data_IF_055093812483
#
_entry.id   IF_055093812483
#
_cell.length_a   1.000
_cell.length_b   1.000
_cell.length_c   1.000
_cell.angle_alpha   90.00
_cell.angle_beta   90.00
_cell.angle_gamma   90.00
#
_symmetry.space_group_name_H-M   'P 1'
#
loop_
_entity.id
_entity.type
_entity.pdbx_description
1 polymer ?
#
# COMPACT_ATOMS: atom_id res chain seq x y z
N UNK A 1 18.18 -5.16 -1.48
CA UNK A 1 16.70 -4.89 -2.14
C UNK A 1 16.33 -3.20 -1.57
N UNK A 2 15.93 -2.78 -2.66
CA UNK A 2 15.22 -0.73 -2.40
C UNK A 2 14.09 -1.00 -2.76
N UNK A 3 13.72 -0.38 -1.91
CA UNK A 3 11.97 -0.17 -1.68
C UNK A 3 11.65 1.29 -1.94
N UNK A 4 10.77 1.31 -2.38
CA UNK A 4 10.13 3.05 -2.48
C UNK A 4 9.33 3.18 -1.72
N UNK A 5 8.98 3.80 -0.82
CA UNK A 5 7.76 4.34 0.45
C UNK A 5 7.07 5.54 -0.08
N UNK A 6 5.61 5.05 -1.17
CA UNK A 6 5.11 5.94 -1.52
C UNK A 6 4.30 6.99 -0.49
N UNK A 7 4.76 8.14 -0.09
CA UNK A 7 3.98 9.19 0.78
C UNK A 7 3.30 10.54 -0.22
N UNK A 8 1.77 9.95 0.65
CA UNK A 8 0.55 10.88 -0.09
C UNK A 8 0.28 12.13 1.44
N UNK A 9 -0.22 13.10 0.62
CA UNK A 9 -0.59 13.85 1.94
C UNK A 9 -1.81 13.41 2.71
N UNK A 10 -1.58 13.51 4.26
CA UNK A 10 -2.06 12.48 5.16
C UNK A 10 -1.55 11.19 5.40
N UNK A 11 -0.01 10.43 4.66
CA UNK A 11 0.32 9.64 5.15
C UNK A 11 1.09 9.53 6.60
N UNK A 12 0.53 8.65 7.60
CA UNK A 12 0.66 8.81 8.83
C UNK A 12 2.17 7.77 9.19
N UNK A 13 2.14 6.69 8.71
CA UNK A 13 3.09 5.54 8.84
C UNK A 13 4.24 5.11 8.10
N UNK A 14 4.34 5.96 7.02
CA UNK A 14 5.22 5.92 6.17
C UNK A 14 6.90 6.58 6.73
N UNK A 15 6.67 7.19 8.44
CA UNK A 15 8.35 6.81 8.42
C UNK A 15 8.53 5.16 9.17
N UNK A 16 7.43 4.90 9.97
CA UNK A 16 7.55 3.25 10.45
C UNK A 16 8.10 2.67 9.31
N UNK A 17 7.43 2.40 7.94
CA UNK A 17 7.72 1.87 7.09
C UNK A 17 9.51 2.08 6.63
N UNK A 18 9.54 2.96 6.69
CA UNK A 18 11.43 3.61 6.08
C UNK A 18 11.93 2.81 7.41
N UNK A 19 11.39 3.32 8.65
CA UNK A 19 12.13 2.33 10.08
C UNK A 19 12.34 0.81 9.65
N UNK A 20 10.94 0.40 9.99
CA UNK A 20 11.17 -1.50 9.49
C UNK A 20 11.81 -1.72 8.26
N UNK A 21 11.93 -1.18 7.42
CA UNK A 21 12.65 -2.33 5.95
C UNK A 21 14.18 -1.64 5.81
N UNK A 22 14.52 -0.73 6.55
CA UNK A 22 16.49 0.07 7.07
C UNK A 22 16.63 -0.51 7.70
N UNK A 23 15.91 -1.66 9.21
CA UNK A 23 16.17 -2.53 10.01
C UNK A 23 16.29 -3.79 9.40
N UNK A 24 16.17 -4.18 8.29
CA UNK A 24 16.39 -4.94 7.28
C UNK A 24 17.56 -5.31 6.99
N UNK A 25 18.81 -6.21 7.04
CA UNK A 25 20.16 -6.50 6.33
C UNK A 25 19.62 -6.92 4.58
N UNK A 26 20.33 -5.58 4.12
CA UNK A 26 20.33 -5.59 3.09
C UNK A 26 19.05 -5.04 1.89
N UNK A 27 18.50 -4.33 2.72
CA UNK A 27 17.14 -3.57 2.51
C UNK A 27 17.43 -2.08 2.83
N UNK A 28 17.06 -1.69 1.79
CA UNK A 28 16.77 0.27 1.62
C UNK A 28 15.64 0.57 1.34
N UNK A 29 15.05 1.87 1.84
CA UNK A 29 14.19 2.11 1.82
C UNK A 29 14.11 3.61 1.76
N UNK A 30 13.59 4.20 0.28
CA UNK A 30 13.54 5.78 0.36
C UNK A 30 12.02 6.01 0.24
N UNK A 31 11.67 7.35 0.96
CA UNK A 31 10.45 8.56 0.42
C UNK A 31 10.40 8.85 -1.10
N UNK A 32 9.54 8.37 -1.79
CA UNK A 32 8.82 8.81 -3.07
C UNK A 32 7.64 9.52 -3.04
N UNK A 33 7.68 10.73 -2.81
CA UNK A 33 6.50 11.97 -2.86
C UNK A 33 5.49 11.58 -4.39
N UNK A 34 4.28 11.94 -3.61
CA UNK A 34 2.96 11.56 -4.34
C UNK A 34 3.00 12.31 -6.09
N UNK A 35 3.73 12.63 -6.38
CA UNK A 35 3.20 13.81 -7.26
C UNK A 35 4.94 13.24 -8.41
N UNK A 36 5.84 12.74 -7.45
CA UNK A 36 6.56 11.73 -8.52
C UNK A 36 5.98 11.09 -9.53
N UNK A 37 6.56 10.95 -10.78
CA UNK A 37 6.50 9.82 -11.90
C UNK A 37 7.10 8.35 -11.84
N UNK A 38 7.88 8.56 -11.64
CA UNK A 38 8.79 7.25 -11.91
C UNK A 38 9.50 6.68 -10.93
N UNK A 39 9.07 5.25 -10.81
CA UNK A 39 9.97 4.44 -9.58
C UNK A 39 10.96 3.30 -10.00
N UNK A 40 11.87 4.21 -11.44
CA UNK A 40 13.04 3.14 -11.73
C UNK A 40 14.27 3.29 -10.75
N UNK A 41 14.74 2.01 -10.95
CA UNK A 41 15.61 1.65 -9.84
C UNK A 41 15.36 1.33 -8.31
N UNK A 42 13.89 0.93 -8.26
CA UNK A 42 13.25 0.23 -7.14
C UNK A 42 13.06 -1.20 -7.18
N UNK A 43 13.18 -2.20 -6.57
CA UNK A 43 12.95 -3.40 -6.38
C UNK A 43 11.43 -3.67 -5.70
N UNK A 44 11.11 -2.77 -4.96
CA UNK A 44 9.84 -3.15 -4.19
C UNK A 44 8.64 -1.95 -4.02
N UNK A 45 7.97 -2.17 -3.76
CA UNK A 45 7.06 -0.29 -3.71
C UNK A 45 5.87 -0.81 -1.98
N UNK A 46 5.97 -0.20 -1.19
CA UNK A 46 5.41 0.50 -0.45
C UNK A 46 4.10 1.41 -0.13
N UNK A 47 3.07 1.25 0.04
CA UNK A 47 1.57 2.09 -0.11
C UNK A 47 1.88 2.18 2.09
N UNK A 48 2.05 3.00 2.44
CA UNK A 48 1.74 3.02 3.78
C UNK A 48 0.53 3.36 4.44
N UNK A 49 0.37 3.04 5.63
CA UNK A 49 -0.73 3.24 6.28
C UNK A 49 -0.95 5.14 6.89
N UNK A 50 -1.87 5.59 7.25
CA UNK A 50 -2.69 6.79 7.29
C UNK A 50 -3.99 7.24 6.88
N UNK A 51 -4.23 7.98 6.83
CA UNK A 51 -5.58 8.60 5.90
C UNK A 51 -5.00 10.05 4.77
N UNK A 52 -4.90 8.95 3.85
CA UNK A 52 -4.20 10.13 2.71
C UNK A 52 -5.47 10.83 1.94
N UNK A 53 -4.91 12.47 1.84
CA UNK A 53 -6.00 13.13 1.60
C UNK A 53 -7.39 13.25 2.61
N UNK A 54 -7.39 12.88 3.64
CA UNK A 54 -7.91 12.73 4.54
C UNK A 54 -9.18 11.95 4.26
N UNK A 55 -9.29 10.82 3.62
CA UNK A 55 -10.59 10.10 3.52
C UNK A 55 -11.73 10.71 3.03
N UNK A 56 -11.16 12.03 1.88
CA UNK A 56 -12.21 12.38 1.70
C UNK A 56 -12.97 11.60 0.49
N UNK A 57 -14.23 11.19 0.11
CA UNK A 57 -14.86 10.78 -0.55
C UNK A 57 -15.31 9.27 0.14
N UNK A 58 -14.61 8.57 0.18
CA UNK A 58 -13.59 7.18 0.37
C UNK A 58 -12.25 6.92 0.88
N UNK A 59 -11.50 6.29 1.82
CA UNK A 59 -10.69 6.07 1.98
C UNK A 59 -9.43 5.29 0.54
N UNK A 60 -8.69 5.87 0.54
CA UNK A 60 -7.34 5.77 -0.69
C UNK A 60 -8.31 6.26 -2.14
N UNK A 61 -9.44 6.94 -1.95
CA UNK A 61 -10.06 7.20 -3.16
C UNK A 61 -9.81 8.47 -4.13
N UNK A 62 -8.90 9.61 -3.64
CA UNK A 62 -8.47 10.46 -3.83
C UNK A 62 -6.84 10.07 -4.43
N UNK A 63 -6.42 9.41 -3.68
CA UNK A 63 -4.72 8.74 -3.76
C UNK A 63 -4.46 8.04 -5.37
N UNK A 64 -5.55 7.62 -5.63
CA UNK A 64 -5.13 6.83 -6.90
C UNK A 64 -5.17 6.95 -8.09
N UNK A 65 -5.49 8.36 -7.89
CA UNK A 65 -5.45 9.78 -8.92
C UNK A 65 -4.09 10.51 -8.65
N UNK A 66 -3.34 10.08 -7.79
CA UNK A 66 -2.05 10.35 -7.63
C UNK A 66 -1.07 10.64 -8.59
N UNK A 67 0.00 11.88 -9.43
CA UNK A 67 0.59 11.00 -10.27
C UNK A 67 1.62 10.05 -10.68
N UNK A 68 2.19 9.71 -8.87
CA UNK A 68 2.95 8.13 -8.97
C UNK A 68 2.22 7.32 -8.98
N UNK A 69 0.74 6.85 -9.11
CA UNK A 69 0.00 5.67 -8.95
C UNK A 69 -0.05 4.93 -10.22
N UNK A 70 0.13 5.60 -11.51
CA UNK A 70 0.19 5.45 -12.69
C UNK A 70 1.55 4.21 -12.72
N UNK A 71 2.64 4.80 -12.76
CA UNK A 71 4.05 4.11 -12.62
C UNK A 71 3.84 3.05 -11.26
N UNK A 72 3.03 3.28 -10.31
CA UNK A 72 2.66 2.16 -8.99
C UNK A 72 1.77 1.24 -9.86
N UNK A 73 1.08 1.42 -10.74
CA UNK A 73 -0.07 0.43 -11.64
C UNK A 73 1.18 -0.45 -12.46
N UNK A 74 1.18 0.21 -13.78
CA UNK A 74 2.08 -0.10 -14.35
C UNK A 74 3.48 -1.11 -13.80
N UNK A 75 4.21 -1.03 -12.56
CA UNK A 75 5.33 -1.31 -12.31
C UNK A 75 4.80 -3.64 -11.57
N UNK A 76 3.58 -2.85 -10.67
CA UNK A 76 2.86 -4.17 -10.48
C UNK A 76 2.22 -5.13 -11.47
N UNK A 77 1.95 -4.53 -12.81
CA UNK A 77 1.50 -5.63 -13.79
C UNK A 77 3.20 -5.85 -14.83
N UNK A 78 3.96 -5.50 -14.39
CA UNK A 78 4.97 -5.84 -14.58
C UNK A 78 5.37 -6.89 -13.59
N UNK A 79 5.15 -7.19 -12.77
CA UNK A 79 5.32 -8.34 -11.56
C UNK A 79 6.98 -7.68 -10.05
N UNK A 80 6.75 -6.39 -10.22
CA UNK A 80 7.33 -5.94 -9.13
C UNK A 80 6.02 -5.99 -7.53
N UNK A 81 6.91 -6.06 -7.08
CA UNK A 81 6.51 -6.54 -5.16
C UNK A 81 5.96 -5.29 -4.70
N UNK A 82 4.56 -5.60 -4.49
CA UNK A 82 3.89 -4.45 -4.25
C UNK A 82 3.24 -4.64 -2.94
N UNK A 83 3.25 -3.88 -1.66
CA UNK A 83 2.60 -4.16 -0.57
C UNK A 83 1.50 -2.70 0.20
N UNK A 84 0.60 -2.89 0.14
CA UNK A 84 -0.39 -1.75 0.77
C UNK A 84 -0.71 -2.01 2.58
N UNK A 85 -0.29 -1.28 3.46
CA UNK A 85 -0.69 -1.59 4.95
C UNK A 85 -2.08 -0.90 5.61
N UNK A 86 -3.10 -0.60 5.67
CA UNK A 86 -4.09 0.21 6.14
C UNK A 86 -5.26 0.59 4.84
N UNK A 87 -4.42 2.09 5.03
CA UNK A 87 -4.69 2.93 3.43
C UNK A 87 -4.15 2.54 2.41
N UNK A 88 -2.90 2.09 2.65
CA UNK A 88 -1.93 1.43 1.35
C UNK A 88 -2.62 0.76 0.53
N UNK A 89 -3.66 -0.46 1.34
CA UNK A 89 -4.29 -1.36 1.23
C UNK A 89 -5.24 -1.49 0.38
N UNK A 90 -6.03 0.15 0.88
CA UNK A 90 -7.60 0.62 0.41
C UNK A 90 -7.01 1.48 -0.62
N UNK A 91 -5.90 1.93 -1.41
CA UNK A 91 -5.71 2.93 -2.27
C UNK A 91 -5.23 1.51 -3.15
N UNK A 92 -4.83 0.25 -2.97
CA UNK A 92 -4.77 -0.51 -3.70
C UNK A 92 -5.69 -1.19 -4.23
N UNK A 93 -6.77 -1.24 -3.39
CA UNK A 93 -8.17 -1.50 -4.01
C UNK A 93 -8.81 -0.79 -4.90
N UNK A 94 -8.91 0.40 -4.32
CA UNK A 94 -9.04 1.80 -5.38
C UNK A 94 -8.68 2.16 -7.06
N UNK A 95 -7.29 1.47 -6.67
CA UNK A 95 -6.24 1.50 -7.73
C UNK A 95 -7.09 0.17 -9.30
N UNK A 96 -7.11 -1.14 -8.54
CA UNK A 96 -7.66 -2.08 -8.88
C UNK A 96 -6.80 -3.09 -9.10
N UNK A 97 -5.57 -2.75 -8.45
CA UNK A 97 -4.35 -3.93 -7.78
C UNK A 97 -5.09 -5.06 -7.10
N UNK A 98 -6.13 -4.99 -6.32
CA UNK A 98 -6.42 -5.85 -5.53
C UNK A 98 -8.26 -5.98 -5.98
N UNK A 99 -8.52 -7.36 -5.77
CA UNK A 99 -9.97 -7.23 -6.18
C UNK A 99 -10.78 -6.81 -5.38
N UNK A 100 -12.05 -6.78 -5.09
CA UNK A 100 -13.15 -6.25 -4.16
C UNK A 100 -13.21 -4.70 -4.31
N UNK A 101 -13.98 -4.01 -3.45
CA UNK A 101 -14.29 -3.03 -3.35
C UNK A 101 -14.61 -2.12 -1.92
N UNK A 102 -14.27 -1.38 -1.35
CA UNK A 102 -14.26 -0.74 0.17
C UNK A 102 -15.64 -0.22 0.18
N UNK A 103 -16.46 -0.44 0.80
CA UNK A 103 -17.61 0.45 1.23
C UNK A 103 -17.65 0.28 2.89
N UNK A 104 -18.67 1.39 3.22
CA UNK A 104 -18.88 2.00 4.37
C UNK A 104 -19.47 0.96 5.40
N UNK A 105 -19.42 0.29 6.53
CA UNK A 105 -19.90 -0.78 7.10
C UNK A 105 -21.58 -0.75 7.11
N UNK A 106 -22.13 -1.68 7.64
CA UNK A 106 -23.56 -1.45 7.50
C UNK A 106 -24.08 -0.81 9.16
N UNK A 107 -23.56 -0.72 9.97
CA UNK A 107 -23.60 -0.27 11.14
C UNK A 107 -23.53 1.63 10.70
N UNK A 108 -22.32 1.56 9.66
CA UNK A 108 -22.41 3.01 10.14
C UNK A 108 -21.10 3.38 10.86
N UNK A 109 -20.87 2.49 11.95
CA UNK A 109 -19.72 3.06 12.85
C UNK A 109 -18.43 1.97 12.79
N UNK A 110 -17.10 2.49 13.62
CA UNK A 110 -16.23 1.20 13.59
C UNK A 110 -16.03 0.27 14.00
N UNK A 111 -15.82 -1.08 13.46
CA UNK A 111 -15.61 -1.90 13.97
C UNK A 111 -14.25 -2.63 14.62
N UNK A 112 -14.19 -2.22 15.95
CA UNK A 112 -13.06 -2.78 16.56
C UNK A 112 -13.10 -4.27 17.56
N UNK A 113 -12.77 -5.31 16.36
CA UNK A 113 -12.79 -6.21 17.12
C UNK A 113 -11.64 -7.42 16.42
N UNK A 114 -11.22 -8.78 17.38
CA UNK A 114 -9.98 -9.49 16.66
C UNK A 114 -11.88 -10.79 15.81
N UNK A 115 -10.36 -10.41 14.47
CA UNK A 115 -10.93 -11.60 13.60
C UNK A 115 -9.94 -12.43 13.28
N UNK A 116 -10.78 -14.02 12.45
CA UNK A 116 -9.65 -14.80 11.73
C UNK A 116 -9.40 -14.64 10.76
N UNK A 117 -8.29 -14.20 9.80
CA UNK A 117 -8.00 -13.88 8.59
C UNK A 117 -7.65 -15.41 7.62
N UNK A 118 -8.27 -16.12 6.50
CA UNK A 118 -8.03 -16.87 6.11
C UNK A 118 -6.95 -16.26 5.04
N UNK A 119 -5.89 -17.43 4.49
CA UNK A 119 -4.88 -16.79 3.42
C UNK A 119 -5.81 -17.98 2.05
N UNK A 120 -6.19 -16.63 1.35
CA UNK A 120 -6.79 -17.23 0.03
C UNK A 120 -5.81 -17.67 -0.74
N UNK A 121 -4.46 -17.63 -1.02
CA UNK A 121 -3.31 -17.53 -2.03
C UNK A 121 -2.01 -17.63 -0.80
N UNK A 122 -1.80 -18.62 -1.26
CA UNK A 122 -0.57 -19.14 -0.57
C UNK A 122 0.68 -19.41 -1.11
N UNK A 123 0.49 -19.13 -2.66
CA UNK A 123 1.65 -18.65 -3.58
C UNK A 123 2.24 -17.45 -3.86
N UNK A 124 1.67 -16.60 -3.00
CA UNK A 124 2.72 -15.20 -3.48
C UNK A 124 3.77 -15.05 -1.94
N UNK A 125 4.43 -14.33 -3.01
CA UNK A 125 5.97 -13.75 -2.56
C UNK A 125 5.92 -13.81 -0.54
N UNK A 126 4.19 -13.15 -0.21
CA UNK A 126 4.30 -12.51 0.88
C UNK A 126 2.76 -13.38 1.58
N UNK A 127 2.69 -14.47 0.97
CA UNK A 127 2.50 -15.67 2.34
C UNK A 127 3.05 -16.84 1.99
N UNK A 128 3.50 -17.10 0.91
CA UNK A 128 4.31 -18.23 1.00
C UNK A 128 5.14 -18.60 2.68
N UNK A 129 4.75 -20.23 2.69
CA UNK A 129 5.35 -20.43 4.14
C UNK A 129 4.06 -19.47 5.50
N UNK A 130 3.33 -19.23 5.14
CA UNK A 130 1.94 -19.01 6.10
C UNK A 130 1.26 -20.46 6.24
N UNK A 131 0.92 -20.95 7.50
CA UNK A 131 0.73 -22.17 7.38
C UNK A 131 -0.94 -22.07 7.66
#
# INVERSE_FOLDING_TARGET
MKFAVIQFPGSNCDQDCIAALNGVDGATADYVWHKETSLAGYDAIVLPGGFSYGDYLRCGAIARFSPIMRAVIDQAKAGKLVIGTCNGFQILCEAGLLPGALVRNRSLHFVCQTVTLRVEVDSSPFTIGIP
#
